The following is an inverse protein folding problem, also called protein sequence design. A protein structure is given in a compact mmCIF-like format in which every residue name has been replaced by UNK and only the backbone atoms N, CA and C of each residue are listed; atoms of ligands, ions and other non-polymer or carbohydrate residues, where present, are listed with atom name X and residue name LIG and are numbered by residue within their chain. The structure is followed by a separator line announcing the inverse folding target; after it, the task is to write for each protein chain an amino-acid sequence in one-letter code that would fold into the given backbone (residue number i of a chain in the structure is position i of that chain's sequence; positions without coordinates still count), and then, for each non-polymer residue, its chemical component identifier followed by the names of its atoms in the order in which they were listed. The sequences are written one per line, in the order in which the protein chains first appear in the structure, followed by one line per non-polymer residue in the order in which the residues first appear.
data_IF_571164923544
#
_entry.id   IF_571164923544
#
_cell.length_a   1.000
_cell.length_b   1.000
_cell.length_c   1.000
_cell.angle_alpha   90.00
_cell.angle_beta   90.00
_cell.angle_gamma   90.00
#
_symmetry.space_group_name_H-M   'P 1'
#
loop_
_entity.id
_entity.type
_entity.pdbx_description
1 polymer ?
#
# COMPACT_ATOMS: atom_id res chain seq x y z
N UNK A 1 -1.69 7.94 -12.07
CA UNK A 1 -1.13 8.74 -11.67
C UNK A 1 -0.56 7.99 -10.50
N UNK A 2 0.56 9.08 -9.63
CA UNK A 2 1.65 8.13 -9.22
C UNK A 2 1.51 9.16 -7.96
N UNK A 3 1.37 8.87 -6.49
CA UNK A 3 1.24 9.38 -5.16
C UNK A 3 2.18 8.50 -4.31
N UNK A 4 3.08 9.61 -3.37
CA UNK A 4 4.12 8.83 -2.38
C UNK A 4 3.68 9.89 -1.53
N UNK A 5 3.58 8.87 -0.27
CA UNK A 5 3.97 9.58 1.07
C UNK A 5 4.05 8.47 2.30
N UNK A 6 3.76 9.24 3.77
CA UNK A 6 3.98 7.82 4.56
C UNK A 6 2.54 7.78 5.55
N UNK A 7 2.30 6.55 5.88
CA UNK A 7 1.08 6.56 7.18
C UNK A 7 2.18 5.88 8.27
N UNK A 8 1.34 6.71 9.41
CA UNK A 8 2.10 6.05 10.85
C UNK A 8 0.70 5.28 11.34
N UNK A 9 1.48 4.02 11.34
CA UNK A 9 0.35 2.89 11.74
C UNK A 9 0.72 2.77 13.40
N UNK A 10 -0.07 3.22 14.32
CA UNK A 10 -0.01 2.56 15.83
C UNK A 10 0.44 1.46 16.46
N UNK A 11 1.70 1.02 17.30
CA UNK A 11 1.99 0.36 17.54
C UNK A 11 1.42 -0.21 18.44
N UNK A 12 0.90 0.70 19.78
CA UNK A 12 -0.07 0.22 20.85
C UNK A 12 0.85 0.57 22.18
N UNK A 13 1.99 1.34 21.88
CA UNK A 13 2.98 1.68 23.12
C UNK A 13 3.06 3.07 22.81
N UNK A 14 2.00 4.00 22.45
CA UNK A 14 2.36 5.17 21.83
C UNK A 14 3.26 5.62 20.91
N UNK A 15 3.91 4.86 19.92
CA UNK A 15 4.64 4.89 19.37
C UNK A 15 4.16 4.67 17.70
N UNK A 16 5.04 4.84 16.58
CA UNK A 16 4.22 4.49 15.05
C UNK A 16 5.45 3.65 14.42
N UNK A 17 5.02 3.12 13.67
CA UNK A 17 5.16 2.13 12.63
C UNK A 17 5.12 3.12 11.34
N UNK A 18 6.37 3.98 10.81
CA UNK A 18 6.17 4.21 9.39
C UNK A 18 6.46 3.62 8.13
N UNK A 19 5.23 3.79 7.49
CA UNK A 19 4.99 3.01 6.33
C UNK A 19 5.21 4.39 5.06
N UNK A 20 6.15 3.94 4.19
CA UNK A 20 6.24 4.57 3.02
C UNK A 20 5.98 4.20 1.92
N UNK A 21 4.67 4.86 1.33
CA UNK A 21 4.25 4.03 0.06
C UNK A 21 4.18 4.80 -1.12
N UNK A 22 4.51 4.26 -2.45
CA UNK A 22 4.24 4.33 -3.25
C UNK A 22 3.05 3.97 -4.14
N UNK A 23 1.98 4.83 -4.75
CA UNK A 23 0.70 4.05 -5.20
C UNK A 23 0.46 4.78 -6.97
N UNK A 24 0.36 3.59 -7.73
CA UNK A 24 -0.08 4.38 -9.04
C UNK A 24 -1.81 3.75 -8.75
N UNK A 25 -2.69 4.72 -8.79
CA UNK A 25 -4.28 4.36 -9.54
C UNK A 25 -4.27 5.36 -10.26
N UNK A 26 -5.48 4.61 -11.20
CA UNK A 26 -6.30 4.99 -12.29
C UNK A 26 -7.64 5.87 -12.29
N UNK A 27 -8.08 6.51 -13.29
CA UNK A 27 -9.37 7.14 -12.79
C UNK A 27 -10.63 5.79 -12.58
N UNK A 28 -10.11 5.16 -13.72
CA UNK A 28 -11.19 4.09 -13.59
C UNK A 28 -10.39 2.53 -13.48
N UNK A 29 -11.70 1.64 -13.10
CA UNK A 29 -10.90 0.10 -12.51
C UNK A 29 -10.43 -0.58 -13.97
N UNK A 30 -9.25 -1.53 -12.93
CA UNK A 30 -9.30 -2.44 -14.75
C UNK A 30 -8.79 -3.99 -14.09
N UNK A 31 -8.76 -4.79 -14.62
CA UNK A 31 -9.02 -5.77 -14.79
C UNK A 31 -7.47 -6.33 -13.81
N UNK A 32 -6.19 -5.56 -14.28
CA UNK A 32 -4.91 -5.58 -13.95
C UNK A 32 -4.14 -5.03 -12.41
N UNK A 33 -5.96 -3.86 -11.85
CA UNK A 33 -5.70 -3.95 -10.36
C UNK A 33 -6.01 -4.36 -9.61
N UNK A 34 -5.94 -4.17 -8.46
CA UNK A 34 -5.99 -4.72 -7.07
C UNK A 34 -7.44 -4.99 -6.98
N UNK A 35 -7.88 -6.35 -6.72
CA UNK A 35 -9.12 -6.50 -6.69
C UNK A 35 -9.96 -5.73 -7.57
N UNK A 36 -9.38 -5.86 -8.67
CA UNK A 36 -9.84 -5.58 -10.10
C UNK A 36 -10.60 -3.40 -9.79
N UNK A 37 -9.86 -2.79 -8.97
CA UNK A 37 -9.60 -2.10 -8.88
C UNK A 37 -8.88 -0.99 -9.41
N UNK A 38 -9.27 0.30 -9.03
CA UNK A 38 -8.30 1.19 -9.84
C UNK A 38 -6.43 1.53 -9.76
N UNK A 39 -6.42 1.06 -8.65
CA UNK A 39 -4.63 1.17 -8.15
C UNK A 39 -3.94 -0.37 -8.90
N UNK A 40 -2.93 0.21 -9.47
CA UNK A 40 -2.45 -0.88 -10.64
C UNK A 40 -1.19 -1.49 -10.09
N UNK A 41 -0.01 -0.30 -9.36
CA UNK A 41 0.71 -0.70 -8.72
C UNK A 41 0.35 -0.19 -6.92
N UNK A 42 1.34 -0.91 -6.19
CA UNK A 42 1.71 -0.15 -5.05
C UNK A 42 2.83 -1.03 -3.92
N UNK A 43 3.59 -0.12 -3.74
CA UNK A 43 4.77 -0.30 -3.01
C UNK A 43 4.65 0.05 -1.38
N UNK A 44 4.98 -0.85 -0.40
CA UNK A 44 4.70 -0.17 0.73
C UNK A 44 6.62 -0.55 1.37
N UNK A 45 6.75 -0.01 2.23
CA UNK A 45 8.32 0.16 2.79
C UNK A 45 8.01 0.36 4.01
N UNK A 46 9.15 -0.45 5.02
CA UNK A 46 8.81 0.15 6.45
C UNK A 46 10.79 -0.05 6.95
N UNK A 47 11.37 0.83 7.17
CA UNK A 47 12.94 1.39 7.10
C UNK A 47 13.59 0.45 6.19
N UNK A 48 13.25 0.73 4.78
CA UNK A 48 14.26 0.56 3.39
C UNK A 48 13.63 -0.91 3.01
N UNK A 49 12.71 -1.84 3.66
CA UNK A 49 12.29 -2.90 3.17
C UNK A 49 11.10 -2.77 3.11
N UNK A 50 11.05 -3.90 1.61
CA UNK A 50 9.99 -3.85 1.05
C UNK A 50 8.91 -4.63 1.70
N UNK A 51 7.72 -4.17 2.22
CA UNK A 51 6.81 -4.99 3.49
C UNK A 51 5.37 -5.61 2.38
N UNK A 52 5.25 -5.61 1.02
CA UNK A 52 3.87 -4.87 0.18
C UNK A 52 4.28 -4.88 -1.15
N UNK A 53 4.31 -5.47 -2.17
CA UNK A 53 4.45 -4.87 -3.48
C UNK A 53 3.49 -5.48 -4.18
N UNK A 54 2.59 -4.72 -5.52
CA UNK A 54 1.48 -5.15 -6.13
C UNK A 54 2.21 -4.62 -7.57
N UNK A 55 2.29 -4.68 -8.83
CA UNK A 55 2.77 -4.44 -10.00
C UNK A 55 2.25 -5.18 -10.93
N UNK A 56 0.72 -4.98 -11.05
CA UNK A 56 -1.00 -5.53 -12.06
C UNK A 56 -1.11 -6.84 -11.62
N UNK A 57 -0.28 -7.28 -10.52
CA UNK A 57 -0.50 -8.41 -9.76
C UNK A 57 0.19 -8.68 -8.67
N UNK A 58 0.34 -9.37 -7.70
CA UNK A 58 0.31 -9.48 -6.49
C UNK A 58 2.29 -10.36 -6.33
N UNK A 59 2.61 -9.84 -5.82
CA UNK A 59 4.29 -9.88 -6.10
C UNK A 59 4.69 -10.18 -4.73
N UNK A 60 4.92 -9.31 -4.04
CA UNK A 60 5.02 -9.45 -2.18
C UNK A 60 3.74 -9.14 -1.16
N UNK A 61 3.53 -10.71 -0.65
CA UNK A 61 2.18 -10.20 -0.07
C UNK A 61 2.44 -8.74 1.47
N UNK A 62 1.24 -9.19 2.13
CA UNK A 62 1.66 -8.00 3.40
C UNK A 62 2.66 -9.20 4.33
N UNK A 63 3.41 -8.52 4.87
CA UNK A 63 4.72 -9.13 5.41
C UNK A 63 4.22 -8.55 7.12
N UNK A 64 3.28 -7.69 7.44
CA UNK A 64 3.20 -7.75 8.85
C UNK A 64 1.83 -6.85 8.89
N UNK A 65 1.28 -6.50 10.58
CA UNK A 65 0.58 -5.81 10.80
C UNK A 65 0.36 -5.18 10.10
N UNK A 66 1.54 -3.63 9.96
CA UNK A 66 1.52 -2.55 10.10
C UNK A 66 1.27 -2.34 8.16
N UNK A 67 1.77 -3.04 7.13
CA UNK A 67 1.96 -3.29 6.28
C UNK A 67 0.20 -3.46 5.51
N UNK A 68 -0.49 -4.49 6.90
CA UNK A 68 -2.26 -4.72 5.98
C UNK A 68 -2.49 -3.88 6.34
N UNK A 69 -2.54 -2.96 7.43
CA UNK A 69 -2.96 -1.72 7.61
C UNK A 69 -3.25 -1.00 6.97
N UNK A 70 -1.55 -0.87 6.44
CA UNK A 70 -1.16 0.72 5.23
C UNK A 70 -2.11 0.22 3.87
N UNK A 71 -2.27 -0.91 3.37
CA UNK A 71 -2.83 -1.44 2.92
C UNK A 71 -4.19 -0.98 2.48
N UNK A 72 -4.56 -1.20 3.54
CA UNK A 72 -6.13 -1.24 3.75
C UNK A 72 -6.71 0.42 3.69
N UNK A 73 -5.61 1.05 4.28
CA UNK A 73 -5.82 2.64 3.75
C UNK A 73 -5.97 3.13 2.54
N UNK A 74 -5.09 2.49 1.97
CA UNK A 74 -4.55 3.10 0.66
C UNK A 74 -5.81 2.35 0.00
N UNK A 75 -6.62 1.03 0.04
CA UNK A 75 -7.60 0.66 -0.88
C UNK A 75 -8.53 1.45 -0.75
N UNK A 76 -8.58 1.89 0.71
CA UNK A 76 -10.10 2.91 0.78
C UNK A 76 -9.96 4.19 0.40
N UNK A 77 -8.76 4.77 -0.07
CA UNK A 77 -8.74 5.63 -0.59
C UNK A 77 -7.95 6.23 -2.09
N UNK A 78 -7.35 5.10 -2.79
CA UNK A 78 -7.32 4.95 -4.09
C UNK A 78 -8.00 4.29 -4.80
N UNK A 79 -8.33 2.65 -3.99
CA UNK A 79 -9.03 1.67 -5.06
C UNK A 79 -10.62 1.94 -5.34
#
# INVERSE_FOLDING_TARGET
MWHEGTIGVPKGDGKYTVVHYWVKAYDEPSQYGIEKGRISKLTLKISGEVVYNYDRGLDVPPQNEAAETALAILMYEYN
#
